data_IF_532612047952
#
_entry.id   IF_532612047952
#
_cell.length_a   1.000
_cell.length_b   1.000
_cell.length_c   1.000
_cell.angle_alpha   90.00
_cell.angle_beta   90.00
_cell.angle_gamma   90.00
#
_symmetry.space_group_name_H-M   'P 1'
#
loop_
_entity.id
_entity.type
_entity.pdbx_description
1 polymer ?
#
# COMPACT_ATOMS: atom_id res chain seq x y z
N UNK A 1 33.55 -31.82 11.75
CA UNK A 1 32.18 -31.97 11.30
C UNK A 1 31.42 -30.51 10.92
N UNK A 2 31.38 -30.17 10.17
CA UNK A 2 30.84 -28.92 10.04
C UNK A 2 29.28 -29.24 9.63
N UNK A 3 28.31 -28.80 10.52
CA UNK A 3 27.32 -28.22 10.46
C UNK A 3 27.09 -27.57 9.59
N UNK A 4 26.51 -27.77 8.12
CA UNK A 4 25.88 -26.48 7.21
C UNK A 4 24.89 -26.18 7.61
N UNK A 5 23.98 -25.34 8.56
CA UNK A 5 22.88 -24.70 8.47
C UNK A 5 22.26 -23.95 6.78
N UNK A 6 21.37 -24.81 6.42
CA UNK A 6 20.35 -24.14 5.70
C UNK A 6 19.75 -23.16 5.96
N UNK A 7 20.05 -22.27 5.72
CA UNK A 7 19.34 -20.72 5.34
C UNK A 7 18.03 -20.78 4.42
N UNK A 8 16.98 -21.00 5.23
CA UNK A 8 15.62 -21.49 4.38
C UNK A 8 15.58 -19.77 4.32
N UNK A 9 15.38 -18.82 2.96
CA UNK A 9 14.96 -17.73 2.85
C UNK A 9 13.93 -17.66 2.38
N UNK A 10 12.84 -17.53 3.40
CA UNK A 10 11.62 -16.92 3.10
C UNK A 10 11.45 -15.86 2.35
N UNK A 11 10.89 -16.45 1.03
CA UNK A 11 10.14 -15.63 0.17
C UNK A 11 9.36 -14.62 0.46
N UNK A 12 9.80 -12.88 0.72
CA UNK A 12 8.96 -12.00 0.96
C UNK A 12 7.79 -12.16 0.13
N UNK A 13 6.39 -12.02 0.86
CA UNK A 13 5.08 -12.29 0.33
C UNK A 13 5.09 -10.46 -0.49
N UNK A 14 4.87 -10.59 -1.56
CA UNK A 14 4.55 -9.26 -1.99
C UNK A 14 3.19 -9.11 -2.21
N UNK A 15 2.60 -8.53 -1.24
CA UNK A 15 1.03 -7.85 -0.69
C UNK A 15 1.34 -6.81 -1.71
N UNK A 16 0.33 -6.52 -3.01
CA UNK A 16 0.41 -5.50 -3.94
C UNK A 16 -0.51 -4.21 -3.06
N UNK A 17 0.69 -2.84 -3.10
CA UNK A 17 -0.12 -2.05 -2.64
C UNK A 17 -0.58 -1.18 -1.31
N UNK A 18 -0.31 -2.17 -0.19
CA UNK A 18 0.06 -1.50 1.14
C UNK A 18 1.32 -1.39 1.54
N UNK A 19 2.37 -0.17 1.84
CA UNK A 19 3.32 0.16 2.44
C UNK A 19 3.51 -0.90 3.31
N UNK A 20 3.71 -2.17 3.01
CA UNK A 20 4.25 -3.18 3.79
C UNK A 20 5.80 -2.79 4.08
N UNK A 21 6.20 -2.47 4.52
CA UNK A 21 7.58 -2.46 5.38
C UNK A 21 7.67 -3.97 5.10
N UNK A 22 8.44 -4.17 4.40
CA UNK A 22 9.27 -5.82 4.15
C UNK A 22 9.90 -5.99 5.72
N UNK A 23 9.22 -6.33 6.31
CA UNK A 23 9.32 -6.38 7.71
C UNK A 23 11.21 -6.73 7.68
N UNK A 24 11.85 -6.01 7.91
CA UNK A 24 13.26 -6.43 8.33
C UNK A 24 13.53 -7.53 9.23
N UNK A 25 13.61 -8.94 8.04
CA UNK A 25 14.17 -9.57 8.58
C UNK A 25 16.00 -9.85 9.22
N UNK A 26 16.21 -9.31 10.36
CA UNK A 26 17.86 -9.39 10.63
C UNK A 26 18.71 -8.03 9.73
N UNK A 27 18.55 -6.91 10.29
CA UNK A 27 19.68 -5.98 10.16
C UNK A 27 20.70 -6.46 10.43
N UNK A 28 21.65 -5.94 9.47
CA UNK A 28 22.86 -6.17 9.57
C UNK A 28 23.22 -4.56 8.73
N UNK A 29 24.16 -3.60 9.58
CA UNK A 29 24.69 -2.55 9.13
C UNK A 29 24.09 -1.91 8.44
N UNK A 30 23.09 -0.68 8.65
CA UNK A 30 22.46 0.04 7.67
C UNK A 30 22.23 -0.23 6.22
N UNK A 31 21.04 -1.13 5.73
CA UNK A 31 21.11 -1.46 4.20
C UNK A 31 20.18 -0.22 3.35
N UNK A 32 20.94 -0.33 2.00
CA UNK A 32 19.87 0.26 0.83
C UNK A 32 19.37 -0.88 0.44
N UNK A 33 17.80 -0.62 -0.09
CA UNK A 33 17.46 -1.27 -1.37
C UNK A 33 16.78 -0.17 -2.06
N UNK A 34 16.40 -0.91 -3.35
CA UNK A 34 15.88 -0.42 -4.25
C UNK A 34 14.47 -1.40 -4.63
N UNK A 35 13.35 -1.18 -5.41
CA UNK A 35 12.44 -1.72 -5.89
C UNK A 35 11.96 -1.26 -7.51
N UNK A 36 11.55 -2.17 -8.73
CA UNK A 36 10.89 -1.85 -9.35
C UNK A 36 9.44 -2.43 -9.48
N UNK A 37 8.07 -2.30 -9.77
CA UNK A 37 7.18 -3.22 -10.64
C UNK A 37 6.79 -2.42 -11.88
N UNK A 38 5.65 -3.33 -12.44
CA UNK A 38 5.04 -3.13 -13.05
C UNK A 38 3.56 -3.97 -12.64
N UNK A 39 2.58 -3.02 -13.16
CA UNK A 39 1.62 -3.63 -12.67
C UNK A 39 0.49 -2.94 -13.84
N UNK A 40 -0.33 -4.04 -14.31
CA UNK A 40 -1.77 -3.86 -15.25
C UNK A 40 -3.10 -3.21 -15.06
N UNK A 41 -3.19 -2.86 -13.40
CA UNK A 41 -3.58 -1.73 -12.79
C UNK A 41 -2.96 -1.27 -11.59
N UNK A 42 -3.01 -0.15 -10.83
CA UNK A 42 -2.92 0.52 -9.70
C UNK A 42 -3.78 0.40 -9.13
N UNK A 43 -3.62 -0.46 -7.84
CA UNK A 43 -4.69 -0.55 -7.18
C UNK A 43 -4.53 0.15 -5.80
N UNK A 44 -5.23 1.07 -5.22
CA UNK A 44 -4.92 1.91 -3.64
C UNK A 44 -6.25 1.18 -3.35
N UNK A 45 -5.98 1.14 -2.17
CA UNK A 45 -7.29 1.06 -0.94
C UNK A 45 -8.42 0.11 -1.97
N UNK A 46 -8.39 -0.68 -2.88
CA UNK A 46 -9.34 -1.29 -3.32
C UNK A 46 -9.67 0.13 -4.77
N UNK A 47 -9.42 1.01 -4.88
CA UNK A 47 -9.51 2.03 -5.38
C UNK A 47 -8.62 2.05 -7.02
N UNK A 48 -9.17 2.31 -8.44
CA UNK A 48 -7.88 2.62 -9.73
C UNK A 48 -7.35 3.67 -9.46
N UNK A 49 -6.37 3.65 -9.18
CA UNK A 49 -5.29 5.15 -9.55
C UNK A 49 -4.97 4.92 -10.84
N UNK A 50 -4.79 4.76 -11.63
CA UNK A 50 -5.19 4.12 -12.98
C UNK A 50 -6.26 4.24 -13.92
N UNK A 51 -7.15 4.21 -13.70
CA UNK A 51 -8.61 4.48 -14.75
C UNK A 51 -8.42 2.84 -15.46
N UNK A 52 -8.05 1.92 -14.61
CA UNK A 52 -7.61 0.72 -14.80
C UNK A 52 -6.12 0.61 -16.29
N UNK A 53 -5.64 1.35 -16.14
CA UNK A 53 -4.59 1.13 -17.09
C UNK A 53 -3.24 0.90 -16.55
N UNK A 54 -2.22 0.71 -17.19
CA UNK A 54 -1.08 -0.07 -16.60
C UNK A 54 -0.35 1.08 -15.66
N UNK A 55 0.33 0.55 -14.97
CA UNK A 55 1.30 1.79 -14.00
C UNK A 55 2.91 1.36 -13.81
N UNK A 56 3.91 2.28 -13.59
CA UNK A 56 5.25 1.89 -13.71
C UNK A 56 5.45 2.51 -12.01
N UNK A 57 6.39 1.55 -11.53
CA UNK A 57 6.41 1.82 -10.03
C UNK A 57 7.39 1.47 -9.51
N UNK A 58 8.31 2.13 -8.63
CA UNK A 58 9.36 2.17 -7.86
C UNK A 58 9.88 2.48 -6.78
N UNK A 59 11.00 2.29 -5.74
CA UNK A 59 11.32 3.01 -4.84
C UNK A 59 12.52 2.67 -4.05
N UNK A 60 12.92 3.63 -3.37
CA UNK A 60 14.13 3.06 -2.49
C UNK A 60 14.14 3.40 -1.28
N UNK A 61 14.79 2.30 -0.25
CA UNK A 61 14.53 2.57 0.91
C UNK A 61 16.22 2.50 2.11
N UNK A 62 16.14 2.56 3.01
CA UNK A 62 17.38 2.89 4.35
C UNK A 62 16.66 2.36 5.32
N UNK A 63 17.09 1.44 5.53
CA UNK A 63 17.05 0.21 6.85
C UNK A 63 17.87 0.59 8.02
N UNK A 64 17.79 1.16 9.03
CA UNK A 64 19.05 1.24 10.15
C UNK A 64 19.12 0.07 11.34
N UNK A 65 19.83 -0.55 12.01
CA UNK A 65 19.74 -1.54 12.54
C UNK A 65 19.31 -1.61 13.99
N UNK A 66 18.71 -0.36 13.84
CA UNK A 66 17.75 0.05 15.29
C UNK A 66 16.24 0.11 15.21
N UNK A 67 16.12 -0.46 13.61
CA UNK A 67 14.41 -0.18 13.39
C UNK A 67 14.13 0.47 12.87
N UNK A 68 15.20 1.73 12.86
CA UNK A 68 14.50 3.09 11.80
C UNK A 68 14.54 3.04 10.40
N UNK A 69 13.30 3.58 9.61
CA UNK A 69 13.41 3.55 8.13
C UNK A 69 13.13 4.93 7.23
N UNK A 70 13.24 5.31 6.29
CA UNK A 70 13.18 5.96 5.29
C UNK A 70 13.39 5.56 4.09
N UNK A 71 12.02 6.16 3.45
CA UNK A 71 11.92 5.63 1.83
C UNK A 71 11.64 6.85 1.34
N UNK A 72 11.12 6.05 0.19
CA UNK A 72 10.54 6.74 -1.47
C UNK A 72 9.83 5.98 -2.63
N UNK A 73 9.01 6.50 -2.79
CA UNK A 73 8.25 5.57 -3.58
C UNK A 73 7.62 6.42 -4.85
N UNK A 74 7.26 6.17 -6.09
CA UNK A 74 6.58 6.63 -7.23
C UNK A 74 6.12 5.63 -7.87
N UNK A 75 4.73 6.43 -8.59
CA UNK A 75 4.40 5.35 -9.51
C UNK A 75 3.27 6.54 -10.78
N UNK A 76 3.33 6.09 -11.82
CA UNK A 76 2.46 7.10 -12.80
C UNK A 76 0.68 6.98 -11.88
N UNK A 77 -0.05 7.81 -12.28
CA UNK A 77 -1.27 8.14 -12.06
C UNK A 77 -2.16 8.42 -12.68
N UNK A 78 -3.75 8.02 -12.90
CA UNK A 78 -4.38 9.19 -14.47
C UNK A 78 -5.57 8.60 -13.47
N UNK A 79 -6.46 9.96 -13.38
CA UNK A 79 -7.82 10.32 -12.43
C UNK A 79 -8.75 10.21 -13.82
N UNK A 80 -8.61 10.34 -15.30
CA UNK A 80 -9.31 11.17 -16.58
C UNK A 80 -9.14 12.22 -16.92
N UNK A 81 -9.47 12.01 -18.37
CA UNK A 81 -9.39 12.92 -19.11
C UNK A 81 -9.36 14.61 -18.77
N UNK A 82 -8.07 15.11 -18.94
CA UNK A 82 -8.34 16.50 -18.06
C UNK A 82 -7.96 16.62 -16.92
N UNK A 83 -7.79 15.96 -15.88
CA UNK A 83 -7.28 15.87 -14.29
C UNK A 83 -5.93 16.27 -14.43
N UNK A 84 -5.23 16.87 -13.42
CA UNK A 84 -3.99 17.74 -13.18
C UNK A 84 -2.75 16.73 -12.84
N UNK A 85 -3.35 15.27 -12.71
CA UNK A 85 -2.69 13.97 -12.30
C UNK A 85 -1.57 13.29 -13.01
N UNK A 86 -0.68 13.49 -13.05
CA UNK A 86 0.74 12.32 -13.48
C UNK A 86 1.12 11.34 -12.87
N UNK A 87 1.39 11.57 -11.92
CA UNK A 87 2.61 11.18 -10.45
C UNK A 87 1.89 11.15 -9.21
N UNK A 88 2.63 9.80 -8.38
CA UNK A 88 2.34 9.70 -6.89
C UNK A 88 3.61 9.64 -6.63
N UNK A 89 4.19 10.56 -5.77
CA UNK A 89 5.61 10.36 -5.07
C UNK A 89 5.57 10.13 -3.63
N UNK A 90 5.88 9.36 -2.86
CA UNK A 90 5.60 8.84 -1.37
C UNK A 90 7.10 9.29 -0.67
N UNK A 91 6.64 9.90 0.15
CA UNK A 91 8.19 9.89 1.24
C UNK A 91 7.89 9.70 3.02
N UNK A 92 8.59 8.32 3.12
CA UNK A 92 8.18 8.15 4.41
C UNK A 92 8.92 7.33 5.30
N UNK A 93 8.67 7.53 7.07
CA UNK A 93 9.79 7.30 7.67
C UNK A 93 9.01 6.75 8.88
N UNK A 94 9.75 5.09 9.64
CA UNK A 94 9.12 5.19 10.22
C UNK A 94 9.98 3.94 11.47
N UNK A 95 9.49 3.41 12.38
CA UNK A 95 10.26 2.59 13.42
C UNK A 95 9.53 1.33 13.87
N UNK A 96 10.39 0.49 13.20
CA UNK A 96 9.97 -1.20 13.17
C UNK A 96 10.21 -2.03 14.45
N UNK A 97 10.22 -2.86 15.18
CA UNK A 97 10.36 -3.42 16.55
C UNK A 97 9.90 -3.95 16.79
N UNK A 98 10.62 -5.30 17.51
CA UNK A 98 9.52 -6.62 17.98
C UNK A 98 9.16 -6.36 19.66
N UNK A 99 8.15 -7.26 19.88
CA UNK A 99 8.00 -7.30 21.83
C UNK A 99 7.70 -8.89 21.73
N UNK A 100 8.17 -9.74 22.00
CA UNK A 100 8.35 -11.61 21.93
C UNK A 100 7.76 -11.87 20.08
N UNK A 101 6.73 -12.85 20.02
CA UNK A 101 6.81 -12.69 19.02
C UNK A 101 5.68 -11.94 18.01
N UNK A 102 5.36 -10.95 18.54
CA UNK A 102 4.70 -9.45 17.40
C UNK A 102 5.26 -8.42 17.38
N UNK A 103 5.33 -8.14 16.09
CA UNK A 103 6.17 -7.21 15.21
C UNK A 103 5.05 -5.86 15.24
N UNK A 104 5.93 -4.67 15.50
CA UNK A 104 5.25 -3.64 15.11
C UNK A 104 5.84 -2.46 14.49
N UNK A 105 5.15 -1.73 13.67
CA UNK A 105 5.87 -0.73 12.80
C UNK A 105 5.23 0.70 13.43
N UNK A 106 5.40 1.51 13.23
CA UNK A 106 4.73 3.53 13.67
C UNK A 106 5.57 3.82 13.05
N UNK A 107 4.78 4.67 11.62
CA UNK A 107 5.85 5.79 11.21
C UNK A 107 4.56 6.98 10.77
N UNK A 108 4.90 7.19 9.46
CA UNK A 108 4.31 8.72 8.86
C UNK A 108 4.47 8.97 7.63
N UNK A 109 3.86 8.62 6.72
CA UNK A 109 4.11 8.63 5.40
C UNK A 109 3.24 9.72 4.40
N UNK A 110 4.14 10.66 3.58
CA UNK A 110 3.18 11.87 2.78
C UNK A 110 3.27 11.19 1.38
N UNK A 111 2.17 11.45 1.10
CA UNK A 111 1.49 11.33 -0.21
C UNK A 111 2.08 12.93 -1.30
N UNK A 112 2.60 12.77 -2.32
CA UNK A 112 2.52 13.93 -3.24
C UNK A 112 2.31 13.63 -4.34
N UNK A 113 1.46 14.70 -5.07
CA UNK A 113 1.04 15.07 -6.37
C UNK A 113 1.75 15.93 -6.91
N UNK A 114 1.16 16.09 -8.56
CA UNK A 114 1.49 17.02 -9.37
C UNK A 114 0.80 18.54 -8.59
N UNK A 115 1.69 19.88 -8.46
CA UNK A 115 1.14 20.92 -7.77
C UNK A 115 0.49 21.80 -7.59
N UNK A 116 -0.63 21.05 -9.10
CA UNK A 116 -1.99 22.06 -9.67
C UNK A 116 -2.86 21.02 -8.96
N UNK A 117 -2.78 19.96 -8.44
CA UNK A 117 -3.72 18.93 -8.03
C UNK A 117 -3.89 19.64 -6.11
N UNK A 118 -3.01 20.24 -5.61
CA UNK A 118 -3.71 20.82 -4.18
C UNK A 118 -4.16 19.43 -3.84
N UNK A 119 -3.56 18.44 -3.37
CA UNK A 119 -4.00 17.09 -3.05
C UNK A 119 -3.25 16.36 -1.95
N UNK A 120 -2.26 16.96 -2.00
CA UNK A 120 -1.28 16.44 -0.92
C UNK A 120 -1.94 15.61 0.13
N UNK A 121 -1.28 14.82 1.10
CA UNK A 121 -2.07 14.17 2.26
C UNK A 121 -0.49 13.81 2.77
N UNK A 122 -0.76 13.29 4.12
CA UNK A 122 -0.12 12.50 5.70
C UNK A 122 -0.91 11.85 6.25
N UNK A 123 -0.37 10.63 6.16
CA UNK A 123 -0.54 9.53 7.28
C UNK A 123 0.32 9.16 8.38
N UNK A 124 -0.59 9.47 9.54
CA UNK A 124 0.46 8.20 10.73
C UNK A 124 0.02 6.62 10.61
N UNK A 125 0.92 5.85 11.37
CA UNK A 125 -0.09 4.52 10.94
C UNK A 125 0.89 4.02 11.99
N UNK A 126 0.03 2.45 12.76
CA UNK A 126 0.91 1.76 13.35
C UNK A 126 0.20 0.50 12.76
N UNK A 127 1.19 -0.45 12.92
CA UNK A 127 1.13 -1.61 12.46
C UNK A 127 1.45 -2.61 13.11
N UNK A 128 0.79 -4.34 13.10
CA UNK A 128 1.09 -5.16 14.16
C UNK A 128 0.98 -6.45 13.29
N UNK A 129 1.97 -7.07 13.60
CA UNK A 129 1.67 -8.72 12.98
C UNK A 129 2.29 -9.57 14.11
N UNK A 130 1.79 -11.21 13.92
CA UNK A 130 1.82 -12.13 14.81
C UNK A 130 1.39 -13.11 13.79
N UNK A 131 2.48 -14.18 13.38
CA UNK A 131 2.86 -15.25 12.34
C UNK A 131 2.60 -14.65 11.23
N UNK A 132 1.28 -15.35 10.99
CA UNK A 132 1.11 -14.82 9.20
C UNK A 132 -0.39 -13.93 8.66
N UNK A 133 -0.84 -13.41 10.31
CA UNK A 133 -1.24 -12.57 10.20
C UNK A 133 -0.80 -10.58 10.54
N UNK A 134 -1.37 -9.79 10.11
CA UNK A 134 -0.99 -8.42 10.85
C UNK A 134 -2.32 -7.71 10.14
N UNK A 135 -2.52 -6.39 10.99
CA UNK A 135 -3.31 -5.46 11.30
C UNK A 135 -2.28 -3.88 10.85
N UNK A 136 -3.28 -2.95 10.39
CA UNK A 136 -2.56 -1.75 9.91
C UNK A 136 -3.76 -0.64 10.29
N UNK A 137 -3.28 0.14 11.06
CA UNK A 137 -4.07 1.10 11.32
C UNK A 137 -3.91 2.70 10.72
N UNK A 138 -3.98 3.52 9.75
CA UNK A 138 -3.60 4.54 9.15
C UNK A 138 -4.65 5.77 9.65
N UNK A 139 -4.30 6.66 10.38
CA UNK A 139 -4.98 8.31 10.14
C UNK A 139 -4.49 9.13 9.53
N UNK A 140 -5.51 9.80 8.90
CA UNK A 140 -4.91 11.36 8.24
C UNK A 140 -4.49 12.20 9.03
N UNK A 141 -3.09 12.37 9.16
CA UNK A 141 -2.48 13.38 9.61
C UNK A 141 -2.37 15.20 9.20
N UNK A 142 -2.50 15.41 7.65
CA UNK A 142 -2.70 16.60 7.39
C UNK A 142 -2.88 16.31 6.00
N UNK A 143 -3.63 17.50 5.36
CA UNK A 143 -4.28 17.58 3.92
C UNK A 143 -3.82 18.61 3.34
N UNK A 144 -3.50 19.03 1.88
CA UNK A 144 -3.79 20.38 1.34
C UNK A 144 -4.91 20.70 0.51
N UNK A 145 -6.03 18.91 0.15
CA UNK A 145 -7.05 19.52 0.24
C UNK A 145 -8.21 19.88 0.85
N UNK A 146 -8.76 21.04 -0.16
CA UNK A 146 -9.90 22.19 0.31
C UNK A 146 -11.06 21.07 0.87
N UNK A 147 -11.69 21.39 2.36
CA UNK A 147 -12.56 21.53 2.74
C UNK A 147 -14.34 21.66 2.18
N UNK A 148 -15.30 20.69 1.67
CA UNK A 148 -16.52 21.06 0.85
C UNK A 148 -17.51 21.27 2.31
N UNK A 149 -18.44 22.00 1.60
CA UNK A 149 -19.29 21.90 2.88
C UNK A 149 -20.03 20.79 3.74
N UNK A 150 -19.75 21.15 5.26
CA UNK A 150 -19.72 19.89 6.15
C UNK A 150 -18.85 19.03 6.22
N UNK A 151 -17.73 18.80 5.23
CA UNK A 151 -16.37 18.18 5.60
C UNK A 151 -15.71 18.09 6.46
N UNK A 152 -15.02 17.56 7.32
CA UNK A 152 -13.93 17.53 8.22
C UNK A 152 -12.68 16.37 8.01
N UNK A 153 -11.33 17.64 7.44
CA UNK A 153 -10.11 16.99 7.03
C UNK A 153 -8.90 17.09 8.44
N UNK A 154 -9.64 17.13 9.24
CA UNK A 154 -8.46 17.38 10.29
C UNK A 154 -7.81 16.31 11.24
N UNK A 155 -7.07 16.04 11.99
CA UNK A 155 -5.97 15.19 12.32
C UNK A 155 -6.89 14.24 13.04
N UNK A 156 -7.45 12.82 12.27
CA UNK A 156 -7.35 11.77 12.95
C UNK A 156 -8.98 11.35 12.13
N UNK A 157 -9.76 12.69 11.51
CA UNK A 157 -11.03 12.49 11.13
C UNK A 157 -11.26 11.82 9.89
N UNK A 158 -10.53 11.41 9.52
CA UNK A 158 -10.11 9.70 8.77
C UNK A 158 -9.51 8.92 9.36
N UNK A 159 -9.64 7.81 8.66
CA UNK A 159 -8.68 6.67 9.21
C UNK A 159 -8.73 5.28 7.89
N UNK A 160 -7.93 4.55 7.62
CA UNK A 160 -7.76 3.47 7.01
C UNK A 160 -7.46 1.93 7.99
N UNK A 161 -8.51 0.88 8.07
CA UNK A 161 -7.59 -0.13 8.80
C UNK A 161 -7.67 -1.32 7.76
N UNK A 162 -6.51 -2.44 7.55
CA UNK A 162 -6.09 -3.43 7.13
C UNK A 162 -6.23 -4.82 7.63
N UNK A 163 -6.53 -5.75 7.20
CA UNK A 163 -6.50 -6.86 8.10
C UNK A 163 -5.68 -7.73 7.00
N UNK A 164 -4.40 -8.36 7.32
CA UNK A 164 -4.29 -9.66 6.23
C UNK A 164 -3.54 -10.73 6.86
N UNK A 165 -3.60 -12.08 6.11
CA UNK A 165 -2.84 -12.71 6.16
C UNK A 165 -2.48 -13.74 5.05
N UNK A 166 -1.64 -14.10 5.30
CA UNK A 166 -0.64 -14.18 4.15
C UNK A 166 0.25 -15.90 3.97
N UNK A 167 -0.11 -16.48 3.28
CA UNK A 167 1.04 -18.43 3.79
C UNK A 167 1.24 -18.82 2.38
N UNK A 168 2.27 -19.40 2.20
CA UNK A 168 2.44 -20.23 1.36
C UNK A 168 2.52 -22.09 0.79
N UNK A 169 2.03 -22.35 -0.38
CA UNK A 169 1.46 -23.47 -0.44
C UNK A 169 2.40 -24.18 -1.05
N UNK A 170 2.81 -25.87 -0.39
CA UNK A 170 3.82 -26.44 -0.93
C UNK A 170 4.69 -26.50 -2.13
N UNK A 171 3.89 -25.94 -3.51
CA UNK A 171 4.43 -25.76 -4.35
C UNK A 171 5.63 -24.25 -5.15
N UNK A 172 5.43 -23.63 -3.45
CA UNK A 172 5.97 -21.94 -3.49
C UNK A 172 5.39 -20.83 -3.99
N UNK A 173 3.74 -21.07 -4.36
CA UNK A 173 2.92 -19.71 -4.24
C UNK A 173 2.34 -19.23 -3.24
N UNK A 174 2.93 -18.20 -2.65
CA UNK A 174 2.00 -17.40 -2.00
C UNK A 174 1.10 -17.19 -2.10
N UNK A 175 0.21 -17.24 -1.35
CA UNK A 175 -1.14 -16.43 -1.17
C UNK A 175 -1.78 -15.61 -0.15
N UNK A 176 -2.26 -14.50 -0.63
CA UNK A 176 -2.11 -13.21 0.52
C UNK A 176 -3.87 -12.89 0.16
N UNK A 177 -4.77 -12.65 1.60
CA UNK A 177 -5.88 -12.12 1.93
C UNK A 177 -6.15 -11.03 2.07
N UNK A 178 -6.49 -10.27 1.95
CA UNK A 178 -6.97 -8.73 2.81
C UNK A 178 -8.12 -8.14 3.03
N UNK A 179 -8.16 -7.62 3.76
CA UNK A 179 -9.59 -6.55 4.04
C UNK A 179 -9.50 -5.16 4.30
N UNK A 180 -9.84 -4.11 4.30
CA UNK A 180 -9.47 -2.54 4.19
C UNK A 180 -10.95 -2.13 4.40
N UNK A 181 -10.67 -1.13 5.38
CA UNK A 181 -12.29 -0.71 5.51
C UNK A 181 -11.41 1.18 5.41
N UNK A 182 -11.86 1.60 4.89
CA UNK A 182 -11.52 3.59 4.64
C UNK A 182 -13.07 3.97 4.89
N UNK A 183 -12.88 5.10 6.21
CA UNK A 183 -13.97 5.77 6.50
C UNK A 183 -13.39 7.31 6.98
N UNK A 184 -14.10 8.09 7.09
CA UNK A 184 -14.17 9.43 7.22
C UNK A 184 -14.37 10.27 5.73
N UNK A 185 -14.90 11.90 6.37
CA UNK A 185 -15.16 12.70 5.00
C UNK A 185 -14.16 12.68 3.97
N UNK A 186 -12.57 12.78 4.10
CA UNK A 186 -11.40 12.00 3.30
C UNK A 186 -11.45 11.36 2.53
N UNK A 187 -12.21 10.11 2.66
CA UNK A 187 -12.58 8.72 2.09
C UNK A 187 -13.35 9.24 1.24
N UNK A 188 -14.38 10.25 1.11
CA UNK A 188 -15.09 10.44 -0.08
C UNK A 188 -14.78 11.54 -1.33
N UNK A 189 -13.26 11.60 -0.64
CA UNK A 189 -12.61 12.69 -2.15
C UNK A 189 -11.99 11.59 -3.05
N UNK A 190 -11.77 10.37 -2.33
CA UNK A 190 -11.11 9.28 -3.32
C UNK A 190 -12.18 8.70 -3.82
N UNK A 191 -13.50 8.42 -3.38
CA UNK A 191 -13.97 7.46 -4.07
C UNK A 191 -15.93 8.57 -4.56
N UNK A 192 -15.46 9.10 -4.10
CA UNK A 192 -16.18 10.16 -5.30
C UNK A 192 -18.08 10.01 -4.60
N UNK A 193 -18.44 9.23 -3.67
CA UNK A 193 -19.64 9.10 -3.37
C UNK A 193 -20.07 8.49 -1.82
N UNK A 194 -19.30 8.29 -1.07
CA UNK A 194 -19.50 7.71 0.41
C UNK A 194 -18.55 7.35 1.43
N UNK A 195 -18.29 8.21 2.25
CA UNK A 195 -17.45 9.08 3.63
C UNK A 195 -16.94 7.47 4.18
N UNK A 196 -17.48 6.32 3.65
CA UNK A 196 -17.00 4.97 3.88
C UNK A 196 -17.18 4.04 3.23
N UNK A 197 -16.00 2.98 3.01
CA UNK A 197 -16.38 2.09 2.28
C UNK A 197 -15.08 0.60 2.53
N UNK A 198 -15.21 -0.31 2.32
CA UNK A 198 -15.19 -1.67 2.70
C UNK A 198 -14.23 -2.22 1.08
N UNK A 199 -12.98 -2.72 1.15
CA UNK A 199 -12.24 -3.30 -0.07
C UNK A 199 -12.24 -4.46 0.38
N UNK A 200 -11.56 -5.51 -0.55
CA UNK A 200 -11.14 -7.04 0.05
C UNK A 200 -10.32 -7.63 -1.61
N UNK A 201 -9.25 -8.26 -1.38
CA UNK A 201 -8.53 -9.40 -2.33
C UNK A 201 -8.04 -10.38 -1.98
N UNK A 202 -8.10 -10.99 -2.88
CA UNK A 202 -7.13 -12.12 -2.76
C UNK A 202 -5.96 -11.98 -4.21
N UNK A 203 -4.58 -13.08 -3.48
CA UNK A 203 -3.76 -12.65 -4.43
C UNK A 203 -2.79 -14.27 -4.22
N UNK A 204 -2.18 -14.42 -5.61
CA UNK A 204 -1.47 -15.21 -5.46
C UNK A 204 0.07 -14.99 -6.05
N UNK A 205 1.15 -15.07 -5.67
CA UNK A 205 2.34 -14.39 -5.86
C UNK A 205 3.75 -15.61 -6.38
N UNK A 206 4.12 -15.95 -7.36
CA UNK A 206 5.66 -16.63 -7.82
C UNK A 206 6.46 -15.98 -8.02
N UNK A 207 8.05 -16.28 -7.96
CA UNK A 207 8.50 -15.41 -8.88
C UNK A 207 8.86 -14.26 -9.77
N UNK A 208 8.27 -13.27 -8.57
CA UNK A 208 8.28 -11.84 -8.61
C UNK A 208 6.72 -11.25 -9.36
N UNK A 209 5.77 -12.40 -9.81
CA UNK A 209 4.80 -12.25 -10.40
C UNK A 209 3.74 -12.22 -9.65
N UNK A 210 2.70 -11.59 -9.54
CA UNK A 210 1.47 -11.61 -8.55
C UNK A 210 0.12 -11.21 -9.57
N UNK A 211 -0.80 -12.50 -8.93
CA UNK A 211 -2.03 -12.18 -9.82
C UNK A 211 -3.17 -11.67 -8.66
N UNK A 212 -3.49 -10.77 -8.79
CA UNK A 212 -4.44 -10.33 -7.83
C UNK A 212 -6.33 -9.97 -8.46
N UNK A 213 -7.35 -10.54 -7.53
CA UNK A 213 -8.67 -10.24 -7.43
C UNK A 213 -9.01 -9.42 -6.60
N UNK A 214 -9.50 -7.99 -7.25
CA UNK A 214 -9.59 -7.07 -5.84
C UNK A 214 -11.27 -6.90 -5.91
N UNK A 215 -11.95 -6.68 -5.32
CA UNK A 215 -13.11 -5.80 -5.31
C UNK A 215 -13.79 -4.85 -4.20
N UNK A 216 -14.72 -3.65 -4.07
CA UNK A 216 -14.81 -3.00 -2.39
C UNK A 216 -16.69 -2.93 -2.89
N UNK A 217 -17.14 -2.38 -1.81
CA UNK A 217 -18.49 -2.46 -1.64
C UNK A 217 -18.71 -0.92 -1.82
N UNK A 218 -17.77 -0.30 -2.39
CA UNK A 218 -18.45 1.23 -3.40
C UNK A 218 -19.27 0.87 -4.41
N UNK A 219 -20.68 1.67 -3.69
CA UNK A 219 -21.95 2.04 -4.51
C UNK A 219 -21.85 3.07 -5.57
N UNK A 220 -22.51 2.55 -6.83
CA UNK A 220 -22.57 3.64 -7.83
C UNK A 220 -21.89 3.99 -8.53
N UNK A 221 -22.19 4.11 -10.00
CA UNK A 221 -21.39 4.08 -11.00
C UNK A 221 -20.73 5.23 -10.94
N UNK A 222 -19.06 5.39 -11.21
CA UNK A 222 -18.39 6.60 -11.45
C UNK A 222 -19.39 8.34 -11.91
N UNK A 223 -19.25 9.32 -11.91
CA UNK A 223 -20.19 10.17 -12.83
C UNK A 223 -19.67 9.84 -13.51
N UNK A 224 -20.21 10.60 -14.83
CA UNK A 224 -20.20 10.52 -16.39
C UNK A 224 -18.69 10.77 -17.06
N UNK A 225 -18.33 9.93 -17.37
CA UNK A 225 -16.53 10.03 -17.36
C UNK A 225 -15.59 9.55 -16.27
N UNK A 226 -15.99 8.84 -15.77
CA UNK A 226 -15.40 8.11 -14.73
C UNK A 226 -15.64 6.87 -14.76
N UNK A 227 -14.71 6.16 -13.98
CA UNK A 227 -14.28 4.49 -14.07
C UNK A 227 -14.78 3.65 -12.84
N UNK A 228 -15.54 2.65 -13.22
CA UNK A 228 -16.01 1.92 -12.39
C UNK A 228 -15.64 1.29 -11.12
N UNK A 229 -15.28 2.07 -9.97
CA UNK A 229 -14.46 0.96 -8.79
C UNK A 229 -15.49 0.17 -8.05
N UNK A 230 -17.02 -0.39 -8.51
CA UNK A 230 -17.92 -1.16 -7.96
C UNK A 230 -17.99 -2.37 -8.59
N UNK A 231 -17.06 -2.97 -9.57
CA UNK A 231 -16.76 -3.69 -10.54
C UNK A 231 -15.47 -5.03 -10.03
N UNK A 232 -15.21 -5.75 -10.46
CA UNK A 232 -14.09 -6.98 -9.59
C UNK A 232 -13.29 -6.43 -11.00
N UNK A 233 -12.53 -6.42 -10.25
CA UNK A 233 -10.64 -6.31 -11.21
C UNK A 233 -9.49 -7.10 -10.89
N UNK A 234 -8.90 -7.63 -11.40
CA UNK A 234 -8.17 -8.53 -12.12
C UNK A 234 -6.87 -7.88 -12.39
N UNK A 235 -5.59 -7.89 -11.72
CA UNK A 235 -4.55 -7.55 -11.23
C UNK A 235 -3.47 -8.08 -12.17
N UNK A 236 -2.28 -8.37 -12.83
CA UNK A 236 -1.13 -8.77 -12.56
C UNK A 236 0.04 -7.80 -12.60
N UNK A 237 0.62 -8.32 -11.91
CA UNK A 237 2.22 -7.24 -11.26
C UNK A 237 3.62 -8.65 -11.44
N UNK A 238 4.16 -7.08 -11.91
CA UNK A 238 5.29 -7.83 -11.90
C UNK A 238 6.65 -6.90 -10.86
N UNK A 239 7.34 -7.46 -9.98
CA UNK A 239 8.34 -6.73 -9.22
C UNK A 239 9.72 -7.50 -9.27
N UNK A 240 10.93 -6.71 -8.89
CA UNK A 240 11.91 -7.30 -9.11
C UNK A 240 12.62 -6.22 -7.22
N UNK A 241 13.14 -6.82 -7.05
CA UNK A 241 13.86 -6.12 -5.63
C UNK A 241 15.35 -6.06 -6.32
N UNK A 242 16.15 -4.96 -5.87
CA UNK A 242 17.60 -4.35 -6.55
C UNK A 242 18.34 -4.51 -4.91
N UNK A 243 19.45 -5.28 -4.30
CA UNK A 243 20.09 -5.00 -3.19
C UNK A 243 21.34 -4.16 -3.94
N UNK A 244 21.48 -3.27 -2.89
CA UNK A 244 22.62 -2.18 -2.89
C UNK A 244 23.82 -2.43 -2.34
#
# INVERSE_FOLDING_TARGET
MKTTISRTTKAAIVIPAALICAMATTANAGEWSANASMTSNYIWRGLTQTENEAAVQGGIDYAADNGFYVGTWASNVNYGAGDVYSYEHDVYAGYAFSTGDISWDVGYLYYNYDSEAEFDFGEVYVGMGIGDFSVQYNLLANTEADEGEGQDFGFGEAYYLSLDYGFELSNGVGVGLHMGHHDGDFAEAFNGNASGYTDYNVSFSKDGFTFMISDTNVKGAAAEGGYDNDSLKFVVSYAVDIAM
#
